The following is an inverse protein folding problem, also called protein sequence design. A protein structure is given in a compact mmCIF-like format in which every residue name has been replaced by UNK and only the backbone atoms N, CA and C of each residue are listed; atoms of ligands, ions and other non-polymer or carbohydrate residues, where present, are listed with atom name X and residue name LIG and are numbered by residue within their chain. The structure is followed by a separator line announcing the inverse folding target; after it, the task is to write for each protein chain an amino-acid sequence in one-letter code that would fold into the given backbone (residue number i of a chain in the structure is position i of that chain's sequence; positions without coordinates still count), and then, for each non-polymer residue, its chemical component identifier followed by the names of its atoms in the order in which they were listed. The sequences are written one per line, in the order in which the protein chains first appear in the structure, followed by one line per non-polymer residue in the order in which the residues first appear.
data_IF_239939581035
#
_entry.id   IF_239939581035
#
_cell.length_a   1.000
_cell.length_b   1.000
_cell.length_c   1.000
_cell.angle_alpha   90.00
_cell.angle_beta   90.00
_cell.angle_gamma   90.00
#
_symmetry.space_group_name_H-M   'P 1'
#
loop_
_entity.id
_entity.type
_entity.pdbx_description
1 polymer ?
#
# COMPACT_ATOMS: atom_id res chain seq x y z
N UNK A 1 -4.86 -40.49 5.77
CA UNK A 1 -3.79 -40.31 4.91
C UNK A 1 -3.48 -40.54 3.61
N UNK A 2 -3.70 -42.39 4.09
CA UNK A 2 -3.91 -43.28 3.19
C UNK A 2 -4.60 -43.16 2.23
N UNK A 3 -5.19 -42.28 1.68
CA UNK A 3 -6.61 -42.24 0.80
C UNK A 3 -6.31 -41.53 -0.31
N UNK A 4 -4.88 -40.29 0.19
CA UNK A 4 -4.54 -39.55 -1.01
C UNK A 4 -3.38 -39.15 -1.73
N UNK A 5 -2.51 -40.73 -1.50
CA UNK A 5 -1.39 -40.90 -1.73
C UNK A 5 -1.49 -42.11 -2.80
N UNK A 6 -2.31 -42.84 -3.42
CA UNK A 6 -2.75 -43.34 -4.62
C UNK A 6 -3.57 -42.60 -5.26
N UNK A 7 -3.83 -41.61 -5.48
CA UNK A 7 -4.68 -40.50 -6.09
C UNK A 7 -3.35 -39.84 -7.02
N UNK A 8 -2.26 -39.93 -6.36
CA UNK A 8 -1.46 -39.25 -6.96
C UNK A 8 -0.15 -39.45 -8.06
N UNK A 9 -0.46 -41.42 -7.58
CA UNK A 9 0.35 -42.35 -8.36
C UNK A 9 -0.11 -42.15 -9.31
N UNK A 10 -1.67 -42.57 -9.78
CA UNK A 10 -2.52 -43.24 -10.75
C UNK A 10 -2.69 -41.82 -11.88
N UNK A 11 -2.53 -41.03 -11.31
CA UNK A 11 -2.34 -39.24 -12.29
C UNK A 11 -1.14 -39.54 -13.15
N UNK A 12 0.09 -39.96 -12.70
CA UNK A 12 1.47 -39.58 -12.94
C UNK A 12 1.69 -41.01 -14.31
N UNK A 13 0.24 -42.42 -13.89
CA UNK A 13 0.78 -43.13 -14.89
C UNK A 13 -0.35 -43.34 -16.20
N UNK A 14 -1.08 -42.47 -15.98
CA UNK A 14 -1.68 -41.89 -17.24
C UNK A 14 -1.47 -40.61 -18.25
N UNK A 15 -0.24 -40.23 -17.41
CA UNK A 15 0.19 -39.08 -18.42
C UNK A 15 1.49 -40.09 -19.21
N UNK A 16 1.97 -41.26 -19.03
CA UNK A 16 3.09 -41.77 -19.78
C UNK A 16 2.43 -42.54 -20.71
N UNK A 17 1.52 -43.11 -21.12
CA UNK A 17 0.75 -43.43 -22.02
C UNK A 17 0.67 -43.33 -23.42
N UNK A 18 0.39 -41.45 -23.69
CA UNK A 18 -0.04 -41.06 -24.74
C UNK A 18 0.71 -40.45 -25.98
N UNK A 19 1.77 -40.77 -25.18
CA UNK A 19 3.06 -39.90 -26.41
C UNK A 19 3.88 -40.60 -27.15
N UNK A 20 3.64 -42.08 -27.68
CA UNK A 20 3.64 -43.22 -28.72
C UNK A 20 3.11 -43.77 -29.57
N UNK A 21 2.24 -42.67 -30.42
CA UNK A 21 1.88 -43.21 -32.30
C UNK A 21 1.70 -42.07 -32.68
N UNK A 22 2.55 -41.57 -33.36
CA UNK A 22 2.87 -41.40 -35.11
C UNK A 22 3.81 -40.79 -35.30
N UNK A 23 4.26 -41.46 -36.03
CA UNK A 23 5.57 -41.20 -37.14
C UNK A 23 5.63 -42.91 -38.40
N UNK A 24 4.82 -42.48 -39.13
CA UNK A 24 5.51 -43.28 -40.52
C UNK A 24 4.32 -42.90 -41.50
N UNK A 25 4.69 -42.16 -42.52
CA UNK A 25 3.79 -42.15 -43.83
C UNK A 25 3.46 -40.85 -44.45
N UNK A 26 4.24 -40.51 -45.62
CA UNK A 26 4.25 -40.78 -46.74
C UNK A 26 5.13 -39.26 -47.54
N UNK A 27 6.05 -39.37 -47.97
CA UNK A 27 6.37 -39.01 -49.07
C UNK A 27 5.75 -38.50 -50.29
N UNK A 28 5.25 -37.37 -50.90
CA UNK A 28 4.61 -37.17 -52.24
C UNK A 28 5.48 -35.69 -52.51
N UNK A 29 6.08 -35.90 -53.77
CA UNK A 29 6.99 -35.06 -54.09
C UNK A 29 5.96 -34.63 -55.58
N UNK A 30 5.56 -33.07 -55.50
CA UNK A 30 5.62 -32.42 -57.07
C UNK A 30 5.78 -30.89 -56.68
N UNK A 31 6.35 -30.95 -57.99
CA UNK A 31 7.45 -29.52 -58.26
C UNK A 31 6.24 -28.22 -58.46
N UNK A 32 7.29 -27.61 -57.87
CA UNK A 32 7.19 -25.62 -58.49
C UNK A 32 6.40 -25.15 -59.28
N UNK A 33 5.44 -24.12 -58.82
CA UNK A 33 5.18 -23.11 -59.76
C UNK A 33 5.60 -21.66 -58.90
N UNK A 34 6.25 -21.02 -59.25
CA UNK A 34 6.75 -19.53 -58.76
C UNK A 34 5.60 -18.44 -59.11
N UNK A 35 5.43 -17.37 -58.05
CA UNK A 35 4.64 -16.40 -58.43
C UNK A 35 5.12 -15.38 -57.03
N UNK A 36 6.58 -14.92 -57.38
CA UNK A 36 6.75 -13.87 -56.74
C UNK A 36 5.26 -12.50 -56.50
N UNK A 37 5.06 -12.31 -54.61
CA UNK A 37 4.51 -10.97 -54.28
C UNK A 37 5.03 -10.73 -53.25
N UNK A 38 6.57 -10.07 -52.78
CA UNK A 38 6.79 -9.95 -51.68
C UNK A 38 5.71 -8.09 -51.54
N UNK A 39 4.98 -8.43 -50.70
CA UNK A 39 4.37 -7.47 -49.50
C UNK A 39 4.79 -7.45 -48.07
N UNK A 40 6.01 -6.95 -48.00
CA UNK A 40 6.65 -7.09 -46.78
C UNK A 40 5.48 -6.24 -45.72
N UNK A 41 4.56 -6.38 -45.10
CA UNK A 41 3.68 -5.79 -43.90
C UNK A 41 4.44 -5.39 -43.27
N UNK A 42 5.21 -4.19 -43.20
CA UNK A 42 6.08 -3.74 -42.16
C UNK A 42 5.09 -3.29 -40.99
N UNK A 43 4.74 -4.16 -39.74
CA UNK A 43 3.94 -3.86 -38.44
C UNK A 43 5.26 -2.83 -37.91
N UNK A 44 4.50 -1.58 -38.29
CA UNK A 44 5.28 -0.59 -37.49
C UNK A 44 4.19 -0.47 -36.11
N UNK A 45 5.00 -1.59 -35.41
CA UNK A 45 4.79 -1.91 -34.01
C UNK A 45 5.21 0.20 -33.57
N UNK A 46 4.00 0.99 -33.18
CA UNK A 46 4.28 1.58 -32.70
C UNK A 46 4.71 1.68 -31.09
N UNK A 47 6.03 1.92 -31.08
CA UNK A 47 6.95 2.04 -30.25
C UNK A 47 6.24 3.52 -28.95
N UNK A 48 5.10 3.00 -28.48
CA UNK A 48 4.71 3.82 -27.55
C UNK A 48 6.14 3.64 -26.51
N UNK A 49 6.22 5.23 -26.13
CA UNK A 49 7.76 5.00 -24.85
C UNK A 49 6.87 4.35 -24.05
N UNK A 50 7.31 3.28 -23.61
CA UNK A 50 6.78 2.69 -21.99
C UNK A 50 6.87 3.57 -21.06
N UNK A 51 5.82 4.41 -20.62
CA UNK A 51 5.86 5.62 -19.39
C UNK A 51 6.12 4.70 -18.53
N UNK A 52 7.52 5.40 -17.73
CA UNK A 52 8.48 4.78 -16.90
C UNK A 52 7.19 4.97 -15.23
N UNK A 53 6.91 4.62 -14.45
CA UNK A 53 6.08 4.27 -13.38
C UNK A 53 6.41 5.36 -12.52
N UNK A 54 5.51 5.32 -11.64
CA UNK A 54 5.73 6.65 -10.60
C UNK A 54 6.69 6.19 -9.75
N UNK A 55 7.59 7.17 -9.13
CA UNK A 55 8.59 6.97 -8.09
C UNK A 55 8.12 6.78 -6.71
N UNK A 56 7.93 5.89 -6.13
CA UNK A 56 8.13 5.99 -4.67
C UNK A 56 9.03 7.28 -3.75
N UNK A 57 8.18 8.19 -3.36
CA UNK A 57 8.96 9.05 -2.58
C UNK A 57 8.47 9.33 -1.05
N UNK A 58 7.25 8.08 -0.77
CA UNK A 58 6.85 8.15 0.63
C UNK A 58 7.09 6.67 0.96
N UNK A 59 6.74 6.23 1.88
CA UNK A 59 6.74 4.43 3.41
C UNK A 59 6.00 5.13 4.43
N UNK A 60 5.05 3.89 4.70
CA UNK A 60 4.96 3.43 5.42
C UNK A 60 5.99 2.73 6.35
N UNK A 61 6.44 3.41 7.94
CA UNK A 61 7.01 2.52 8.78
C UNK A 61 6.08 1.90 9.66
N UNK A 62 5.42 0.43 10.16
CA UNK A 62 4.84 -0.07 11.12
C UNK A 62 5.85 -1.04 12.04
N UNK A 63 5.95 -0.73 13.31
CA UNK A 63 6.10 -1.34 14.54
C UNK A 63 5.13 -2.29 15.53
N UNK A 64 3.85 -1.91 14.88
CA UNK A 64 2.78 -1.79 15.97
C UNK A 64 1.60 -3.05 15.88
N UNK A 65 1.33 -3.01 14.18
CA UNK A 65 0.31 -3.75 13.56
C UNK A 65 0.37 -5.37 13.99
N UNK A 66 -0.96 -5.97 14.49
CA UNK A 66 -0.68 -7.41 14.70
C UNK A 66 -0.69 -8.30 14.36
N UNK A 67 -0.50 -8.11 12.96
CA UNK A 67 -0.08 -8.79 11.34
C UNK A 67 0.54 -8.31 10.72
N UNK A 68 1.53 -7.85 11.15
CA UNK A 68 3.23 -7.13 10.67
C UNK A 68 4.08 -7.55 11.33
N UNK A 69 4.82 -8.93 11.37
CA UNK A 69 6.17 -9.01 12.41
C UNK A 69 6.79 -8.05 12.87
N UNK A 70 7.26 -7.44 14.16
CA UNK A 70 8.18 -5.86 14.67
C UNK A 70 9.81 -7.22 13.82
N UNK A 71 10.77 -6.38 13.14
CA UNK A 71 12.00 -6.73 13.26
C UNK A 71 13.18 -7.20 13.96
N UNK A 72 12.52 -6.71 15.61
CA UNK A 72 13.75 -6.90 16.40
C UNK A 72 15.03 -5.75 16.08
N UNK A 73 14.85 -4.68 15.60
CA UNK A 73 15.62 -3.40 15.20
C UNK A 73 15.91 -2.46 16.23
N UNK A 74 17.52 -2.31 16.68
CA UNK A 74 17.47 -0.97 17.55
C UNK A 74 17.68 0.29 16.28
N UNK A 75 18.05 1.35 17.07
CA UNK A 75 18.70 2.43 16.24
C UNK A 75 19.35 2.07 15.08
N UNK A 76 20.72 1.37 15.44
CA UNK A 76 21.32 1.60 14.68
C UNK A 76 21.05 0.75 13.27
N UNK A 77 20.25 -0.29 13.47
CA UNK A 77 19.42 -0.86 12.30
C UNK A 77 18.38 0.24 11.61
N UNK A 78 17.21 0.88 11.93
CA UNK A 78 16.39 1.93 11.83
C UNK A 78 17.52 3.14 10.98
N UNK A 79 18.81 3.58 11.76
CA UNK A 79 19.27 4.31 10.98
C UNK A 79 19.87 3.91 9.39
N UNK A 80 20.20 2.78 9.15
CA UNK A 80 20.22 2.15 8.58
C UNK A 80 19.28 1.98 7.60
N UNK A 81 18.39 1.76 7.75
CA UNK A 81 16.97 1.65 6.89
C UNK A 81 17.00 2.91 6.45
N UNK A 82 16.70 4.01 7.23
CA UNK A 82 16.36 5.84 6.74
C UNK A 82 17.62 6.03 5.41
N UNK A 83 18.80 5.50 5.67
CA UNK A 83 19.83 5.54 4.81
C UNK A 83 19.56 5.00 3.13
N UNK A 84 18.57 3.71 3.65
CA UNK A 84 18.33 2.89 2.46
C UNK A 84 17.02 3.67 1.80
N UNK A 85 16.48 4.47 2.47
CA UNK A 85 14.77 4.68 1.91
C UNK A 85 15.49 6.08 1.18
N UNK A 86 16.55 6.65 1.95
CA UNK A 86 17.58 8.21 1.12
C UNK A 86 17.59 7.72 -0.07
N UNK A 87 18.59 7.01 -0.41
CA UNK A 87 19.39 6.20 -1.32
C UNK A 87 17.68 6.08 -2.55
N UNK A 88 17.39 5.53 -2.33
CA UNK A 88 15.98 5.50 -3.63
C UNK A 88 14.67 6.38 -3.56
N UNK A 89 14.96 7.56 -3.05
CA UNK A 89 14.26 8.59 -2.93
C UNK A 89 13.03 9.10 -1.83
N UNK A 90 12.95 8.33 -1.46
CA UNK A 90 11.84 8.78 -0.05
C UNK A 90 12.49 9.39 0.36
N UNK A 91 11.28 10.69 0.26
CA UNK A 91 11.78 11.75 1.26
C UNK A 91 10.64 12.16 2.59
N UNK A 92 9.60 10.99 2.27
CA UNK A 92 8.33 10.94 3.23
C UNK A 92 8.64 9.89 4.20
N UNK A 93 8.38 10.01 5.43
CA UNK A 93 8.21 8.30 6.23
C UNK A 93 6.37 8.90 7.27
N UNK A 94 5.54 8.35 7.23
CA UNK A 94 4.89 8.05 7.88
C UNK A 94 4.31 6.74 8.95
N UNK A 95 4.72 7.41 9.98
CA UNK A 95 4.22 6.31 10.93
C UNK A 95 2.31 5.92 10.59
N UNK A 96 2.66 4.19 10.59
CA UNK A 96 1.13 3.82 10.59
C UNK A 96 0.12 4.15 11.46
N UNK A 97 0.44 4.30 12.54
CA UNK A 97 -0.38 4.36 13.74
C UNK A 97 0.55 4.69 15.10
N UNK A 98 0.16 5.59 16.15
CA UNK A 98 1.14 5.96 17.16
C UNK A 98 0.89 5.06 18.54
N UNK A 99 -0.04 4.34 18.17
CA UNK A 99 -0.60 2.46 19.15
C UNK A 99 -2.00 1.86 18.48
N UNK A 100 -1.63 1.10 18.66
CA UNK A 100 -2.84 0.31 18.59
C UNK A 100 -3.42 -0.69 19.98
N UNK A 101 -4.92 -0.20 20.16
CA UNK A 101 -5.42 -0.86 21.70
C UNK A 101 -4.53 -0.33 22.76
N UNK A 102 -4.09 -1.36 23.53
CA UNK A 102 -3.17 -1.04 24.45
C UNK A 102 -1.89 -1.11 24.39
N UNK A 103 -1.06 -1.35 22.85
CA UNK A 103 0.13 -1.01 22.75
C UNK A 103 0.34 0.54 22.11
N UNK A 104 1.52 1.13 22.32
CA UNK A 104 1.75 2.62 21.80
C UNK A 104 3.24 2.72 21.73
N UNK A 105 3.40 3.42 20.61
CA UNK A 105 4.86 3.49 19.86
C UNK A 105 5.50 4.76 21.03
N UNK A 106 5.23 5.88 21.49
CA UNK A 106 5.62 6.67 22.59
C UNK A 106 4.70 6.49 24.23
N UNK A 107 5.53 6.81 24.96
CA UNK A 107 5.18 7.35 26.56
C UNK A 107 3.74 8.49 26.62
N UNK A 108 2.69 7.94 26.15
CA UNK A 108 1.59 8.64 26.43
C UNK A 108 0.97 8.57 27.71
N UNK A 109 1.26 10.07 28.25
CA UNK A 109 0.63 9.94 29.62
C UNK A 109 -0.72 9.89 29.51
N UNK A 110 -1.17 10.46 28.60
CA UNK A 110 -2.84 10.52 28.10
C UNK A 110 -3.28 8.99 28.12
N UNK A 111 -2.67 8.47 27.10
CA UNK A 111 -2.94 7.29 26.92
C UNK A 111 -3.01 5.87 27.74
N UNK A 112 -1.87 6.04 28.73
CA UNK A 112 -1.55 5.08 29.95
C UNK A 112 -2.45 5.60 30.86
N UNK A 113 -2.54 6.42 31.11
CA UNK A 113 -3.82 7.00 32.26
C UNK A 113 -5.70 6.83 31.66
N UNK A 114 -5.25 6.99 30.81
CA UNK A 114 -7.28 6.84 30.15
C UNK A 114 -7.36 5.76 29.73
N UNK A 115 -6.67 4.81 28.82
CA UNK A 115 -7.22 3.79 28.35
C UNK A 115 -6.18 2.66 28.62
N UNK A 116 -4.89 2.84 30.07
CA UNK A 116 -4.56 1.92 30.39
C UNK A 116 -3.41 1.02 29.83
N UNK A 117 -2.95 1.91 28.55
CA UNK A 117 -2.03 1.73 27.47
C UNK A 117 -0.48 1.00 28.18
N UNK A 118 -0.04 0.11 27.49
CA UNK A 118 1.53 -0.42 28.03
C UNK A 118 2.27 0.71 28.09
N UNK A 119 3.56 0.90 28.81
CA UNK A 119 4.72 2.14 28.73
C UNK A 119 5.19 0.49 27.50
N UNK A 120 5.90 1.85 26.48
CA UNK A 120 6.82 1.26 25.44
C UNK A 120 8.19 1.22 26.38
N UNK A 121 8.90 0.25 26.24
CA UNK A 121 10.48 0.17 26.44
C UNK A 121 11.19 1.22 25.69
N UNK A 122 11.30 1.91 24.34
CA UNK A 122 11.68 2.73 23.55
C UNK A 122 10.78 3.92 22.92
N UNK A 123 10.81 5.33 23.22
CA UNK A 123 10.11 5.73 22.63
C UNK A 123 10.47 6.25 21.08
N UNK A 124 9.65 5.27 20.39
CA UNK A 124 9.88 5.12 18.83
C UNK A 124 9.83 6.32 18.07
N UNK A 125 8.56 6.89 18.59
CA UNK A 125 8.27 8.13 17.88
C UNK A 125 9.58 9.33 17.82
N UNK A 126 10.14 9.56 19.10
CA UNK A 126 11.30 10.19 19.31
C UNK A 126 12.17 9.99 18.37
N UNK A 127 12.85 8.84 18.50
CA UNK A 127 13.99 8.03 17.74
C UNK A 127 13.46 8.01 15.89
N UNK A 128 12.59 8.17 15.46
CA UNK A 128 11.90 7.83 14.15
C UNK A 128 11.89 9.90 13.62
N UNK A 129 11.62 10.63 14.80
CA UNK A 129 11.71 12.14 14.28
C UNK A 129 13.06 12.59 13.98
N UNK A 130 13.99 12.19 15.06
CA UNK A 130 15.26 12.32 14.78
C UNK A 130 16.28 11.86 13.48
N UNK A 131 15.58 10.43 13.97
CA UNK A 131 16.15 9.95 11.92
C UNK A 131 15.75 11.04 10.98
N UNK A 132 14.73 11.03 11.12
CA UNK A 132 14.03 11.68 9.59
C UNK A 132 14.39 13.16 9.62
N UNK A 133 14.79 14.13 10.93
CA UNK A 133 15.29 14.90 10.69
C UNK A 133 17.23 14.88 9.99
N UNK A 134 17.64 13.91 10.42
CA UNK A 134 18.99 13.35 10.48
C UNK A 134 19.27 13.20 9.28
N UNK A 135 18.13 12.73 8.02
CA UNK A 135 18.42 12.27 6.65
C UNK A 135 17.03 13.38 5.52
N UNK A 136 16.99 14.74 6.76
CA UNK A 136 16.48 15.72 5.68
C UNK A 136 14.81 14.94 5.12
N UNK A 137 14.08 13.99 5.87
CA UNK A 137 13.26 13.79 5.70
C UNK A 137 11.85 14.15 6.15
N UNK A 138 10.40 14.05 5.49
CA UNK A 138 9.46 14.86 6.50
C UNK A 138 8.81 13.31 7.22
N UNK A 139 8.33 13.95 8.44
CA UNK A 139 7.21 12.65 9.20
C UNK A 139 6.05 13.19 9.21
N UNK A 140 5.22 12.00 9.29
CA UNK A 140 3.83 12.11 9.16
C UNK A 140 3.56 11.32 10.20
N UNK A 141 2.67 11.79 11.73
CA UNK A 141 2.52 11.65 12.92
C UNK A 141 1.14 10.58 12.15
N UNK A 142 1.24 9.46 12.81
CA UNK A 142 -0.26 8.51 12.65
C UNK A 142 -0.89 8.32 14.28
N UNK A 143 -2.23 8.43 14.09
CA UNK A 143 -3.03 8.84 14.94
C UNK A 143 -2.95 7.40 15.79
N UNK A 144 -3.78 7.60 17.16
CA UNK A 144 -4.36 6.33 18.05
C UNK A 144 -5.06 5.41 17.40
N UNK A 145 -5.24 4.14 16.98
CA UNK A 145 -6.09 3.29 16.53
C UNK A 145 -6.68 2.17 18.13
N UNK A 146 -7.66 2.82 18.43
CA UNK A 146 -8.21 2.05 19.24
C UNK A 146 -9.07 0.74 19.48
N UNK A 147 -8.89 0.40 18.14
CA UNK A 147 -9.61 -0.78 17.67
C UNK A 147 -10.74 -1.28 17.52
N UNK A 148 -11.94 0.12 18.19
CA UNK A 148 -13.27 -0.49 18.24
C UNK A 148 -13.86 -0.68 17.05
N UNK A 149 -13.45 0.65 16.22
CA UNK A 149 -14.57 0.81 15.15
C UNK A 149 -14.44 -0.58 14.05
N UNK A 150 -12.85 -1.19 13.83
CA UNK A 150 -13.14 -2.08 13.52
C UNK A 150 -13.78 -3.70 13.98
N UNK A 151 -14.41 -3.68 14.82
CA UNK A 151 -15.73 -4.49 15.09
C UNK A 151 -16.90 -3.81 14.95
N UNK A 152 -17.12 -2.77 15.21
CA UNK A 152 -18.67 -1.76 15.00
C UNK A 152 -18.92 -1.24 13.55
N UNK A 153 -17.73 -0.82 12.72
CA UNK A 153 -17.71 0.53 12.04
C UNK A 153 -18.19 1.36 12.05
N UNK A 154 -18.11 1.77 13.17
CA UNK A 154 -18.43 3.17 14.08
C UNK A 154 -17.18 3.90 14.32
N UNK A 155 -16.72 5.20 13.12
CA UNK A 155 -15.85 5.84 13.63
C UNK A 155 -15.96 7.02 15.20
N UNK A 156 -16.85 7.31 15.67
CA UNK A 156 -17.25 8.60 16.60
C UNK A 156 -16.36 8.42 17.75
N UNK A 157 -16.12 7.04 18.16
CA UNK A 157 -15.12 6.91 19.33
C UNK A 157 -13.79 7.34 18.89
N UNK A 158 -12.82 7.14 17.79
CA UNK A 158 -11.63 7.88 17.59
C UNK A 158 -11.58 9.06 17.54
N UNK A 159 -12.83 10.22 17.48
CA UNK A 159 -12.86 11.15 17.78
C UNK A 159 -11.92 11.49 18.98
N UNK A 160 -12.81 11.19 19.94
CA UNK A 160 -12.79 11.44 21.92
C UNK A 160 -11.01 10.91 21.94
N UNK A 161 -10.87 9.85 21.13
CA UNK A 161 -9.55 8.93 21.52
C UNK A 161 -8.75 10.00 21.79
N UNK A 162 -8.89 10.59 20.52
CA UNK A 162 -7.29 11.16 19.62
C UNK A 162 -7.49 12.70 19.63
N UNK A 163 -8.70 13.54 20.68
CA UNK A 163 -8.51 14.67 20.49
C UNK A 163 -7.29 15.13 21.90
N UNK A 164 -6.69 14.37 23.18
CA UNK A 164 -5.82 14.80 23.50
C UNK A 164 -4.41 14.42 22.76
N UNK A 165 -4.45 13.10 22.37
CA UNK A 165 -3.51 12.28 21.75
C UNK A 165 -3.00 13.58 20.79
N UNK A 166 -3.31 14.29 19.94
CA UNK A 166 -3.36 15.59 18.63
C UNK A 166 -2.05 16.70 19.55
N UNK A 167 -3.19 17.02 20.75
CA UNK A 167 -2.58 18.11 21.64
C UNK A 167 -1.35 17.57 22.65
N UNK A 168 -1.21 16.40 22.91
CA UNK A 168 0.07 16.18 23.24
C UNK A 168 1.27 15.98 22.48
N UNK A 169 1.15 15.11 21.22
CA UNK A 169 2.01 14.79 20.93
C UNK A 169 2.95 16.06 19.92
N UNK A 170 1.55 17.60 20.25
CA UNK A 170 2.24 18.73 19.42
C UNK A 170 3.11 19.26 20.04
N UNK A 171 2.41 19.50 21.50
CA UNK A 171 3.54 19.73 22.86
C UNK A 171 4.92 19.19 22.90
N UNK A 172 4.65 18.12 23.05
CA UNK A 172 5.54 17.30 23.01
C UNK A 172 6.55 16.87 22.01
N UNK A 173 6.26 16.69 20.85
CA UNK A 173 7.37 16.13 19.83
C UNK A 173 7.34 17.91 18.51
N UNK A 174 6.26 18.39 18.37
CA UNK A 174 6.05 19.79 17.64
C UNK A 174 7.42 20.24 17.36
N UNK A 175 8.64 20.06 17.85
CA UNK A 175 9.68 21.55 17.90
C UNK A 175 10.65 20.39 16.69
N UNK A 176 10.39 18.82 16.37
CA UNK A 176 11.18 18.54 15.98
C UNK A 176 11.26 18.83 14.22
N UNK A 177 11.71 19.55 13.39
CA UNK A 177 11.83 20.13 11.98
C UNK A 177 11.28 19.25 10.77
N UNK A 178 11.63 18.01 11.21
CA UNK A 178 11.00 16.62 10.19
C UNK A 178 9.33 16.45 10.58
N UNK A 179 8.82 17.12 11.46
CA UNK A 179 7.40 16.70 11.44
C UNK A 179 6.43 17.76 11.04
N UNK A 180 6.52 16.82 9.84
CA UNK A 180 5.46 17.59 8.68
C UNK A 180 3.94 17.46 8.31
N UNK A 181 3.43 16.75 9.10
CA UNK A 181 1.81 16.42 8.65
C UNK A 181 1.99 15.44 9.95
N UNK A 182 0.49 15.03 9.51
CA UNK A 182 -0.45 14.25 9.74
C UNK A 182 -1.34 13.01 9.19
N UNK A 183 -1.22 12.03 9.72
CA UNK A 183 -1.54 10.63 9.00
C UNK A 183 -2.83 10.24 10.19
N UNK A 184 -4.44 10.14 9.28
CA UNK A 184 -5.49 10.30 9.99
C UNK A 184 -5.73 8.58 9.97
N UNK A 185 -5.12 7.82 11.01
CA UNK A 185 -5.01 6.30 10.46
C UNK A 185 -6.13 5.10 10.58
N UNK A 186 -7.45 5.93 10.73
CA UNK A 186 -8.67 5.22 10.93
C UNK A 186 -8.36 4.72 9.29
N UNK A 187 -8.75 3.43 9.28
CA UNK A 187 -8.85 2.84 7.62
C UNK A 187 -9.83 2.53 7.29
N UNK A 188 -10.54 2.54 6.13
CA UNK A 188 -12.30 2.22 6.10
C UNK A 188 -11.83 2.46 4.62
N UNK A 189 -12.83 1.44 3.84
CA UNK A 189 -12.51 1.22 2.41
C UNK A 189 -14.51 1.78 1.79
N UNK A 190 -15.04 2.01 3.26
CA UNK A 190 -16.42 2.37 1.96
C UNK A 190 -16.82 3.34 3.13
N UNK A 191 -17.85 4.36 2.95
CA UNK A 191 -18.72 5.19 3.32
C UNK A 191 -19.34 4.53 4.70
N UNK A 192 -18.88 4.77 5.86
CA UNK A 192 -19.33 4.02 7.14
C UNK A 192 -19.55 5.20 8.41
N UNK A 193 -20.26 4.87 8.88
CA UNK A 193 -20.80 5.73 10.31
C UNK A 193 -19.73 6.75 11.09
N UNK A 194 -19.80 7.71 11.05
CA UNK A 194 -18.63 8.76 11.77
C UNK A 194 -17.75 9.00 10.69
N UNK A 195 -17.47 8.23 9.81
CA UNK A 195 -16.20 8.54 8.90
C UNK A 195 -15.96 10.18 8.39
N UNK A 196 -16.87 10.57 7.62
CA UNK A 196 -16.77 12.05 7.62
C UNK A 196 -16.13 12.89 8.83
N UNK A 197 -16.95 12.99 9.70
CA UNK A 197 -16.89 13.59 11.03
C UNK A 197 -15.53 13.15 11.89
N UNK A 198 -15.00 12.21 11.41
CA UNK A 198 -13.93 11.60 12.55
C UNK A 198 -12.51 12.18 11.31
N UNK A 199 -13.05 12.06 10.27
CA UNK A 199 -11.89 12.67 9.13
C UNK A 199 -12.00 14.47 9.23
N UNK A 200 -13.23 14.78 8.84
CA UNK A 200 -12.95 16.61 9.10
C UNK A 200 -12.45 16.63 10.70
N UNK A 201 -12.81 16.50 11.83
CA UNK A 201 -12.97 17.03 13.17
C UNK A 201 -11.27 16.63 13.53
N UNK A 202 -10.55 15.27 13.13
CA UNK A 202 -9.47 15.05 13.65
C UNK A 202 -8.44 16.12 12.81
N UNK A 203 -8.72 15.79 11.25
CA UNK A 203 -8.15 16.60 10.50
C UNK A 203 -8.08 17.96 10.58
N UNK A 204 -9.08 18.90 10.89
CA UNK A 204 -9.28 20.24 11.28
C UNK A 204 -8.14 20.58 12.60
N UNK A 205 -8.73 19.34 13.76
CA UNK A 205 -7.80 19.44 15.20
C UNK A 205 -6.03 19.60 14.83
N UNK A 206 -5.72 18.62 14.09
CA UNK A 206 -4.40 18.68 13.34
C UNK A 206 -3.61 19.67 13.07
N UNK A 207 -4.52 20.62 12.21
CA UNK A 207 -4.43 21.60 11.44
C UNK A 207 -4.63 22.56 12.66
N UNK A 208 -5.14 22.97 13.37
CA UNK A 208 -5.44 23.98 14.61
C UNK A 208 -4.01 24.03 15.45
N UNK A 209 -4.12 22.69 16.25
CA UNK A 209 -2.85 22.50 16.45
C UNK A 209 -1.05 23.13 16.27
N UNK A 210 -0.92 22.52 14.83
CA UNK A 210 0.26 23.02 13.90
C UNK A 210 0.48 24.07 13.44
N UNK A 211 -0.47 24.70 13.21
CA UNK A 211 -0.38 26.15 12.03
C UNK A 211 -0.84 25.79 10.88
N UNK A 212 -1.89 23.94 10.59
CA UNK A 212 -1.74 24.16 9.02
C UNK A 212 -0.95 22.91 8.57
N UNK A 213 -0.17 22.13 9.19
CA UNK A 213 0.27 21.17 8.88
C UNK A 213 -0.90 20.25 7.88
N UNK A 214 -0.07 19.66 6.57
CA UNK A 214 -1.15 18.73 6.30
C UNK A 214 -1.51 17.25 6.82
N UNK A 215 -2.43 17.01 6.17
CA UNK A 215 -3.23 15.73 6.65
C UNK A 215 -3.23 14.88 5.36
N UNK A 216 -3.17 13.53 5.97
CA UNK A 216 -3.15 12.42 4.77
C UNK A 216 -4.32 11.29 5.41
N UNK A 217 -5.61 10.68 4.48
CA UNK A 217 -5.87 9.20 4.75
C UNK A 217 -5.23 8.46 3.76
N UNK A 218 -5.23 7.30 4.15
CA UNK A 218 -5.08 5.78 3.53
C UNK A 218 -5.95 5.10 3.74
N UNK A 219 -7.02 4.94 2.81
CA UNK A 219 -8.38 4.04 2.55
C UNK A 219 -7.95 2.50 1.64
N UNK A 220 -7.96 1.78 2.02
CA UNK A 220 -8.52 1.09 0.86
C UNK A 220 -9.93 0.43 -0.29
N UNK A 221 -9.46 -0.12 -1.04
CA UNK A 221 -10.47 -0.36 -2.15
C UNK A 221 -11.03 -2.29 -2.04
N UNK A 222 -12.24 -1.77 -2.04
CA UNK A 222 -12.68 -3.42 -1.81
C UNK A 222 -12.81 -3.72 -2.99
N UNK A 223 -12.10 -4.38 -3.97
CA UNK A 223 -12.00 -4.51 -5.24
C UNK A 223 -12.05 -6.11 -5.05
N UNK A 224 -11.87 -6.55 -6.48
CA UNK A 224 -12.56 -8.31 -6.73
C UNK A 224 -11.21 -8.95 -5.65
N UNK A 225 -10.12 -8.66 -5.68
CA UNK A 225 -9.09 -9.47 -4.51
C UNK A 225 -9.67 -9.67 -3.16
N UNK A 226 -9.94 -8.27 -2.53
CA UNK A 226 -10.96 -8.56 -1.90
C UNK A 226 -11.89 -9.31 -1.10
N UNK A 227 -12.57 -9.35 -2.29
CA UNK A 227 -13.54 -10.46 -1.96
C UNK A 227 -13.34 -11.93 -2.16
N UNK A 228 -12.69 -12.10 -2.85
CA UNK A 228 -11.58 -13.61 -3.14
C UNK A 228 -10.98 -14.18 -1.85
N UNK A 229 -10.46 -12.81 -1.41
CA UNK A 229 -9.29 -13.63 0.00
C UNK A 229 -10.37 -13.52 1.20
N UNK A 230 -11.33 -13.16 1.32
CA UNK A 230 -12.65 -12.70 2.63
C UNK A 230 -12.71 -14.43 2.85
N UNK A 231 -13.59 -14.86 2.17
CA UNK A 231 -14.24 -16.01 1.44
C UNK A 231 -14.31 -16.93 0.36
N UNK A 232 -14.08 -18.45 0.27
CA UNK A 232 -14.64 -18.73 -0.66
C UNK A 232 -16.26 -19.21 -0.98
N UNK A 233 -16.63 -18.37 -0.55
CA UNK A 233 -18.25 -18.51 -0.62
C UNK A 233 -18.88 -16.99 -1.41
N UNK A 234 -17.89 -15.89 -1.11
CA UNK A 234 -18.03 -14.74 -1.32
C UNK A 234 -17.83 -14.78 -3.06
N UNK A 235 -18.18 -14.49 -4.10
CA UNK A 235 -18.05 -14.11 -5.53
C UNK A 235 -17.32 -13.03 -5.61
N UNK A 236 -16.51 -13.35 -6.77
CA UNK A 236 -15.70 -11.87 -7.09
C UNK A 236 -16.73 -10.87 -7.73
N UNK A 237 -18.12 -11.21 -7.79
CA UNK A 237 -19.22 -10.20 -8.03
C UNK A 237 -19.84 -9.52 -7.04
N UNK A 238 -19.31 -9.44 -5.89
CA UNK A 238 -19.45 -8.59 -5.00
C UNK A 238 -18.61 -7.77 -4.80
N UNK A 239 -17.47 -7.75 -5.10
CA UNK A 239 -16.42 -6.44 -5.31
C UNK A 239 -17.16 -4.96 -5.22
N UNK A 240 -16.55 -4.06 -4.92
CA UNK A 240 -17.84 -2.38 -5.24
C UNK A 240 -16.96 -1.79 -7.08
N UNK A 241 -18.07 -1.65 -7.52
CA UNK A 241 -17.81 -1.29 -8.75
C UNK A 241 -17.11 0.11 -8.78
N UNK A 242 -16.62 0.57 -10.01
CA UNK A 242 -15.95 1.66 -9.89
C UNK A 242 -17.37 2.86 -9.74
N UNK A 243 -18.22 2.78 -10.12
CA UNK A 243 -18.76 3.77 -10.00
C UNK A 243 -19.68 3.89 -8.82
N UNK A 244 -19.70 2.50 -8.14
CA UNK A 244 -19.99 2.61 -6.13
C UNK A 244 -19.07 3.30 -5.65
N UNK A 245 -17.66 3.08 -5.82
CA UNK A 245 -16.59 3.63 -5.43
C UNK A 245 -16.88 5.40 -5.42
N UNK A 246 -16.77 5.65 -7.05
CA UNK A 246 -17.02 7.01 -7.00
C UNK A 246 -17.90 7.79 -6.63
N UNK A 247 -18.92 7.05 -6.16
CA UNK A 247 -20.21 7.44 -5.62
C UNK A 247 -20.22 8.10 -3.93
N UNK A 248 -19.40 7.15 -3.38
CA UNK A 248 -19.51 6.89 -1.75
C UNK A 248 -18.08 7.79 -1.56
N UNK A 249 -16.94 7.56 -2.57
CA UNK A 249 -15.67 8.63 -1.85
C UNK A 249 -16.01 9.79 -2.36
N UNK A 250 -16.83 10.15 -3.20
CA UNK A 250 -17.03 11.67 -3.47
C UNK A 250 -18.24 12.32 -2.86
N UNK A 251 -19.06 11.52 -2.28
CA UNK A 251 -19.48 12.03 -0.45
C UNK A 251 -18.81 12.30 0.66
N UNK A 252 -17.77 11.13 0.63
CA UNK A 252 -16.81 11.64 1.57
C UNK A 252 -15.60 12.29 1.23
N UNK A 253 -15.24 12.75 0.25
CA UNK A 253 -14.57 14.17 -0.24
C UNK A 253 -14.87 15.10 -0.25
N UNK A 254 -16.60 15.22 -0.36
CA UNK A 254 -16.83 16.93 0.18
C UNK A 254 -17.19 17.12 1.18
N UNK A 255 -17.46 16.01 2.28
CA UNK A 255 -17.30 16.32 3.71
C UNK A 255 -16.01 16.55 4.62
N UNK A 256 -15.11 16.37 3.73
CA UNK A 256 -13.77 16.24 4.49
C UNK A 256 -12.50 17.43 3.71
N UNK A 257 -13.23 17.85 2.66
CA UNK A 257 -12.29 19.12 1.73
C UNK A 257 -11.94 19.76 2.17
N UNK A 258 -10.72 20.58 2.98
CA UNK A 258 -9.88 21.45 3.65
C UNK A 258 -9.80 21.15 4.90
N UNK A 259 -10.33 20.07 5.22
CA UNK A 259 -9.99 19.19 6.58
C UNK A 259 -8.58 18.36 6.34
N UNK A 260 -8.70 17.74 5.52
CA UNK A 260 -8.03 16.24 4.73
C UNK A 260 -7.12 16.91 3.49
N UNK A 261 -5.75 16.50 3.33
CA UNK A 261 -5.12 17.70 2.04
C UNK A 261 -4.84 16.29 0.82
N UNK A 262 -4.33 15.01 1.66
CA UNK A 262 -4.14 13.93 0.77
C UNK A 262 -4.97 12.98 0.78
N UNK A 263 -5.06 12.30 -0.45
CA UNK A 263 -5.36 10.65 -0.54
C UNK A 263 -4.65 9.38 -0.45
N UNK A 264 -4.28 8.61 -0.12
CA UNK A 264 -3.29 7.64 -0.72
C UNK A 264 -4.30 6.42 -0.63
N UNK A 265 -4.92 6.00 -1.63
CA UNK A 265 -5.71 4.86 -1.58
C UNK A 265 -4.77 3.59 -1.96
N UNK A 266 -4.79 2.41 -0.56
CA UNK A 266 -4.27 1.25 -0.44
C UNK A 266 -4.45 0.24 -1.90
N UNK A 267 -3.61 0.00 -3.04
CA UNK A 267 -4.12 -0.86 -4.15
C UNK A 267 -4.16 -2.33 -3.64
N UNK A 268 -4.06 -2.76 -2.76
CA UNK A 268 -3.91 -4.25 -2.52
C UNK A 268 -5.10 -5.54 -2.43
N UNK A 269 -6.26 -4.87 -2.97
CA UNK A 269 -7.19 -5.22 -2.85
C UNK A 269 -8.03 -5.26 -4.15
N UNK A 270 -7.65 -4.58 -5.10
CA UNK A 270 -8.06 -4.69 -6.24
C UNK A 270 -7.46 -5.30 -7.24
N UNK A 271 -7.49 -6.26 -8.58
CA UNK A 271 -6.99 -6.81 -9.68
C UNK A 271 -6.00 -6.03 -10.49
N UNK A 272 -4.75 -6.45 -11.17
CA UNK A 272 -4.19 -5.93 -12.19
C UNK A 272 -5.00 -5.22 -13.05
N UNK A 273 -6.17 -6.10 -13.62
CA UNK A 273 -7.49 -5.52 -14.95
C UNK A 273 -8.22 -4.37 -14.10
N UNK A 274 -7.91 -4.07 -12.90
CA UNK A 274 -8.81 -3.13 -12.38
C UNK A 274 -7.88 -1.60 -12.06
N UNK A 275 -6.96 -1.43 -12.22
CA UNK A 275 -5.96 -0.56 -12.01
C UNK A 275 -6.24 0.66 -12.43
N UNK A 276 -6.72 0.90 -13.46
CA UNK A 276 -6.74 2.26 -14.89
C UNK A 276 -8.07 2.71 -14.26
N UNK A 277 -9.04 1.77 -13.75
CA UNK A 277 -10.35 2.17 -13.61
C UNK A 277 -10.55 3.01 -12.19
N UNK A 278 -9.81 2.33 -11.65
CA UNK A 278 -10.38 2.74 -10.07
C UNK A 278 -9.29 4.34 -9.83
N UNK A 279 -8.02 4.13 -10.42
CA UNK A 279 -7.15 4.90 -10.27
C UNK A 279 -7.42 6.27 -11.12
N UNK A 280 -7.73 6.11 -12.32
CA UNK A 280 -8.63 7.17 -13.31
C UNK A 280 -10.01 7.43 -12.35
N UNK A 281 -10.77 7.01 -11.63
CA UNK A 281 -11.82 7.66 -10.73
C UNK A 281 -11.57 8.40 -9.35
N UNK A 282 -10.03 7.61 -8.83
CA UNK A 282 -9.50 8.62 -7.68
C UNK A 282 -9.30 9.73 -7.93
N UNK A 283 -8.19 9.76 -9.22
CA UNK A 283 -7.70 10.98 -9.67
C UNK A 283 -8.67 12.20 -10.02
N UNK A 284 -9.87 11.86 -11.08
CA UNK A 284 -10.80 12.59 -10.73
C UNK A 284 -12.05 13.59 -9.97
N UNK A 285 -11.92 12.49 -8.99
CA UNK A 285 -12.46 12.95 -7.39
C UNK A 285 -11.27 13.95 -6.87
N UNK A 286 -10.33 13.61 -6.80
CA UNK A 286 -9.32 14.11 -5.77
C UNK A 286 -8.89 15.93 -6.31
N UNK A 287 -8.68 15.45 -7.67
CA UNK A 287 -8.70 16.60 -8.49
C UNK A 287 -10.13 17.69 -8.24
N UNK A 288 -11.34 17.02 -8.51
CA UNK A 288 -12.71 17.88 -8.26
C UNK A 288 -12.69 18.73 -6.90
N UNK A 289 -12.57 17.90 -5.90
CA UNK A 289 -12.19 18.39 -4.60
C UNK A 289 -11.04 19.02 -3.50
N UNK A 290 -9.99 19.01 -4.74
CA UNK A 290 -8.81 20.02 -4.05
C UNK A 290 -7.76 18.94 -3.33
N UNK A 291 -8.11 17.74 -3.17
CA UNK A 291 -7.16 16.60 -2.14
C UNK A 291 -6.08 16.22 -3.44
N UNK A 292 -4.84 15.96 -2.76
CA UNK A 292 -3.86 15.37 -3.39
C UNK A 292 -4.20 14.34 -3.33
N UNK A 293 -3.55 13.64 -4.78
CA UNK A 293 -4.15 11.73 -5.12
C UNK A 293 -3.05 11.04 -4.92
N UNK A 294 -2.62 10.39 -3.68
CA UNK A 294 -1.49 9.81 -3.71
C UNK A 294 -1.67 8.54 -3.74
N UNK A 295 -0.53 7.59 -4.39
CA UNK A 295 -0.71 5.85 -4.20
C UNK A 295 -0.10 5.73 -3.52
N UNK A 296 -0.96 4.34 -2.50
CA UNK A 296 -0.44 3.39 -1.51
C UNK A 296 0.27 2.28 -2.22
N UNK A 297 0.87 1.84 -3.08
CA UNK A 297 1.30 0.68 -3.56
C UNK A 297 1.96 -0.16 -2.58
N UNK A 298 1.22 -0.99 -1.89
CA UNK A 298 1.23 -2.33 -1.47
C UNK A 298 2.58 -2.81 -2.10
N UNK A 299 3.82 -3.32 -1.22
CA UNK A 299 4.73 -4.05 -1.50
C UNK A 299 4.68 -5.38 -0.87
N UNK A 300 3.86 -5.69 -0.26
CA UNK A 300 3.92 -7.13 -0.11
C UNK A 300 2.52 -7.96 -0.79
N UNK A 301 2.50 -9.25 -0.91
CA UNK A 301 1.83 -10.19 -1.90
C UNK A 301 0.59 -10.44 -1.11
N UNK A 302 -0.71 -9.96 -1.60
CA UNK A 302 -2.09 -10.63 -0.90
C UNK A 302 -2.38 -11.94 -1.90
N UNK A 303 -1.76 -11.97 -2.92
CA UNK A 303 -1.98 -13.11 -3.98
C UNK A 303 -1.30 -14.80 -3.74
N UNK A 304 -0.58 -14.45 -2.67
CA UNK A 304 0.32 -15.62 -2.83
C UNK A 304 -0.26 -16.79 -1.49
N UNK A 305 0.08 -17.69 -1.56
CA UNK A 305 -0.71 -18.85 -0.51
C UNK A 305 -0.08 -18.54 0.99
N UNK A 306 1.38 -17.59 1.19
CA UNK A 306 1.96 -17.08 2.29
C UNK A 306 1.22 -15.91 2.28
N UNK A 307 0.83 -15.03 2.84
CA UNK A 307 0.12 -13.55 2.82
C UNK A 307 1.93 -12.84 3.65
N UNK A 308 1.73 -11.87 2.47
CA UNK A 308 2.21 -10.63 3.69
C UNK A 308 3.92 -11.00 3.73
N UNK A 309 4.26 -11.84 1.75
CA UNK A 309 5.32 -11.75 1.56
C UNK A 309 6.11 -10.47 0.77
N UNK A 310 7.30 -9.80 0.09
CA UNK A 310 7.49 -9.18 -0.41
C UNK A 310 7.10 -9.07 -1.71
N UNK A 311 6.54 -8.48 -2.35
CA UNK A 311 5.75 -8.75 -3.91
C UNK A 311 6.70 -9.09 -5.26
N UNK A 312 6.28 -9.63 -5.89
CA UNK A 312 7.24 -9.69 -7.38
C UNK A 312 7.01 -8.13 -7.69
N UNK A 313 8.28 -7.98 -8.41
CA UNK A 313 8.79 -6.45 -8.86
C UNK A 313 7.70 -6.33 -9.70
N UNK A 314 7.78 -7.43 -11.30
CA UNK A 314 6.49 -7.34 -12.15
C UNK A 314 4.91 -6.58 -11.70
N UNK A 315 4.21 -6.96 -10.83
CA UNK A 315 3.52 -6.58 -10.10
C UNK A 315 3.41 -5.32 -9.72
N UNK A 316 4.71 -5.33 -8.81
CA UNK A 316 4.79 -3.74 -8.20
C UNK A 316 4.68 -2.64 -9.33
N UNK A 317 5.62 -3.11 -10.55
CA UNK A 317 5.90 -2.50 -11.74
C UNK A 317 4.76 -1.64 -12.52
N UNK A 318 3.41 -2.84 -12.69
CA UNK A 318 2.27 -2.47 -12.89
C UNK A 318 1.26 -1.73 -12.00
N UNK A 319 1.49 -1.40 -10.95
CA UNK A 319 1.08 -0.88 -10.03
C UNK A 319 0.85 0.85 -10.41
N UNK A 320 2.57 1.39 -10.16
CA UNK A 320 3.59 2.28 -10.62
C UNK A 320 3.24 2.78 -11.49
N UNK A 321 3.20 2.14 -12.99
CA UNK A 321 2.62 2.49 -13.95
C UNK A 321 1.41 2.88 -14.17
N UNK A 322 0.21 2.43 -14.01
CA UNK A 322 -0.77 2.65 -13.60
C UNK A 322 -1.34 4.01 -12.84
N UNK A 323 -0.53 4.54 -11.98
CA UNK A 323 -0.41 5.41 -11.51
C UNK A 323 0.39 6.49 -12.08
N UNK A 324 1.71 6.59 -12.70
CA UNK A 324 1.78 7.38 -14.10
C UNK A 324 0.76 7.57 -15.22
N UNK A 325 0.36 6.35 -15.36
CA UNK A 325 -0.59 7.19 -16.40
C UNK A 325 -1.68 8.29 -16.53
N UNK A 326 -1.89 7.84 -14.83
CA UNK A 326 -3.33 9.45 -14.77
C UNK A 326 -2.69 9.78 -13.96
N UNK A 327 -1.04 10.17 -13.55
CA UNK A 327 -0.40 11.45 -13.22
C UNK A 327 -1.15 11.60 -11.68
N UNK A 328 -0.79 10.82 -10.82
CA UNK A 328 -0.88 10.77 -9.39
C UNK A 328 0.18 11.60 -8.63
N UNK A 329 -0.13 12.20 -7.76
CA UNK A 329 0.78 13.40 -7.42
C UNK A 329 1.58 12.80 -6.08
N UNK A 330 1.54 12.06 -5.93
CA UNK A 330 2.54 11.06 -4.81
C UNK A 330 2.71 9.48 -5.03
N UNK A 331 3.76 8.85 -5.39
CA UNK A 331 3.93 7.32 -5.19
C UNK A 331 4.52 6.83 -3.56
N UNK A 332 3.79 6.81 -2.38
CA UNK A 332 4.09 6.01 -1.57
C UNK A 332 3.56 4.63 -1.29
N UNK A 333 4.45 3.76 -0.31
CA UNK A 333 4.14 2.23 -0.10
C UNK A 333 4.13 1.69 1.15
N UNK A 334 3.19 0.80 1.39
CA UNK A 334 2.88 0.08 2.70
C UNK A 334 3.91 -1.36 2.18
N UNK A 335 4.81 -2.30 3.10
CA UNK A 335 5.87 -0.62 3.43
C UNK A 335 7.17 -0.92 3.20
N UNK A 336 8.26 0.13 3.19
CA UNK A 336 9.76 -0.52 2.80
C UNK A 336 9.97 -1.00 4.14
N UNK A 337 10.60 -0.93 5.15
CA UNK A 337 11.38 -1.67 6.46
C UNK A 337 10.68 -3.14 6.44
N UNK A 338 9.79 -3.54 6.33
CA UNK A 338 9.43 -5.26 5.73
C UNK A 338 9.69 -5.73 4.69
N UNK A 339 8.79 -5.15 3.67
CA UNK A 339 9.07 -6.04 2.87
C UNK A 339 9.78 -5.37 1.24
N UNK A 340 10.48 -4.32 1.21
CA UNK A 340 11.33 -3.86 0.49
C UNK A 340 13.03 -3.33 0.97
N UNK A 341 12.97 -3.14 2.04
CA UNK A 341 14.37 -3.17 3.04
C UNK A 341 15.37 -3.95 2.69
N UNK A 342 16.80 -3.59 1.97
CA UNK A 342 18.07 -4.86 1.78
C UNK A 342 18.03 -5.66 3.65
N UNK A 343 18.06 -5.32 4.59
CA UNK A 343 18.22 -5.96 5.61
C UNK A 343 17.18 -6.43 6.50
N UNK A 344 15.22 -6.16 5.81
CA UNK A 344 14.20 -6.98 6.08
C UNK A 344 14.88 -8.72 6.49
N UNK A 345 14.08 -9.09 7.15
CA UNK A 345 14.04 -10.68 7.97
C UNK A 345 13.53 -11.11 6.70
N UNK A 346 13.17 -10.60 6.03
CA UNK A 346 12.29 -11.54 4.16
C UNK A 346 13.54 -11.25 3.51
N UNK A 347 14.01 -12.27 2.68
CA UNK A 347 15.34 -12.17 1.64
C UNK A 347 14.47 -11.74 0.42
N UNK A 348 13.59 -11.81 0.11
CA UNK A 348 13.00 -11.23 -1.54
C UNK A 348 13.04 -9.79 -1.24
N UNK A 349 12.90 -9.02 -0.10
CA UNK A 349 13.15 -7.65 0.26
C UNK A 349 14.13 -6.77 -0.82
N UNK A 350 15.50 -7.54 -0.15
CA UNK A 350 16.45 -7.15 -1.07
C UNK A 350 16.73 -7.29 -2.36
N UNK A 351 15.71 -8.29 -3.51
CA UNK A 351 15.67 -8.15 -4.51
C UNK A 351 14.76 -7.43 -5.15
N UNK A 352 13.55 -7.42 -4.15
CA UNK A 352 12.41 -5.98 -4.53
C UNK A 352 13.25 -4.40 -4.44
N UNK A 353 14.06 -4.34 -3.56
CA UNK A 353 14.66 -2.95 -3.80
C UNK A 353 15.63 -3.12 -4.77
N UNK A 354 16.59 -4.08 -5.10
CA UNK A 354 17.67 -4.15 -6.09
C UNK A 354 16.75 -4.22 -7.41
N UNK A 355 15.41 -4.64 -8.03
CA UNK A 355 14.94 -4.60 -9.22
C UNK A 355 14.76 -3.49 -9.38
N UNK A 356 13.91 -2.38 -7.98
CA UNK A 356 13.55 -1.02 -7.94
C UNK A 356 14.11 -0.58 -8.48
N UNK A 357 15.90 -0.47 -7.83
CA UNK A 357 16.74 0.39 -8.34
C UNK A 357 17.22 0.40 -10.11
N UNK A 358 17.44 -0.70 -10.15
CA UNK A 358 17.35 -1.24 -11.39
C UNK A 358 16.22 -0.14 -12.28
N UNK A 359 15.02 -0.72 -11.84
CA UNK A 359 13.94 -0.01 -13.16
C UNK A 359 13.80 1.57 -13.58
N UNK A 360 14.43 2.37 -11.83
CA UNK A 360 14.24 3.65 -12.21
C UNK A 360 15.67 4.34 -12.46
N UNK A 361 16.68 3.28 -12.77
CA UNK A 361 18.08 3.56 -13.44
C UNK A 361 18.71 4.47 -11.57
N UNK A 362 18.64 3.85 -10.93
CA UNK A 362 18.76 4.72 -9.22
C UNK A 362 20.69 4.04 -8.96
N UNK A 363 21.69 4.43 -8.62
CA UNK A 363 23.15 3.97 -8.74
C UNK A 363 22.98 3.83 -7.37
#
# INVERSE_FOLDING_TARGET
ALCMENKRRDFIKQLSITGAAMAAGSLVSCTEQKSEKNEAIIETQLIVPKAQGLKLTGTFIDEISHDIPHQNWGEKEWDQDFAYMKAIGIDTVIMIRSGYKKFITYPSAYLMKTFGCYKPSVDLLEMFLRLADKYGMKFYFGLYDSGKYWATGDLTWEIESNKYVIEEVWKNYGHFKSFQGWYLSQEISRATKGAIDAFSSLGKQCKDVSGGLPTLISPWIDGKKAVAAASSTISREDAVSVEQHEKEWSEIFDGIKGNVDACAFQDGHIDYDELDAFFSVNKKMADKYGIECWTNAETFDRDMPIKFLPIKFDKLRLKLEAAARVNYDKGITFEFSHFMSPQSAYLQARHLYDRYKEYFNIK
#
